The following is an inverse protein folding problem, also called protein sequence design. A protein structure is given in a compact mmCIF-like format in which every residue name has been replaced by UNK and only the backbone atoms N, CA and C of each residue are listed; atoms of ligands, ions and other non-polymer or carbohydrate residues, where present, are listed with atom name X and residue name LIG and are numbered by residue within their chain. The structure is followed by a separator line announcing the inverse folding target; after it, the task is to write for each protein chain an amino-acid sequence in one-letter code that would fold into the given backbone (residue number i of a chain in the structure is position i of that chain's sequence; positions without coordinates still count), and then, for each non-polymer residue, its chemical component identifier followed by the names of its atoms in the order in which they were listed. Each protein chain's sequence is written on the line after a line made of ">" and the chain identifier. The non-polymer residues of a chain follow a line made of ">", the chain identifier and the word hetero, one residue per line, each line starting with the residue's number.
data_IF_904701556011
#
_entry.id   IF_904701556011
#
_cell.length_a   1.000
_cell.length_b   1.000
_cell.length_c   1.000
_cell.angle_alpha   90.00
_cell.angle_beta   90.00
_cell.angle_gamma   90.00
#
_symmetry.space_group_name_H-M   'P 1'
#
loop_
_entity.id
_entity.type
_entity.pdbx_description
1 polymer ?
#
# COMPACT_ATOMS: atom_id res chain seq x y z
N UNK A 1 12.82 25.72 -5.30
CA UNK A 1 11.41 25.95 -4.29
C UNK A 1 10.49 24.96 -3.93
N UNK A 2 9.97 24.32 -3.19
CA UNK A 2 8.87 23.67 -2.88
C UNK A 2 7.51 23.55 -3.68
N UNK A 3 7.02 23.16 -4.51
CA UNK A 3 6.27 23.46 -5.83
C UNK A 3 4.54 22.25 -4.51
N UNK A 4 4.83 21.16 -4.25
CA UNK A 4 3.77 20.62 -3.59
C UNK A 4 2.70 21.43 -2.12
N UNK A 5 1.99 20.49 -1.58
CA UNK A 5 1.52 21.19 -0.59
C UNK A 5 2.11 20.07 1.13
N UNK A 6 1.75 21.58 1.62
CA UNK A 6 2.14 21.03 3.27
C UNK A 6 1.29 21.56 4.16
N UNK A 7 0.50 20.67 5.18
CA UNK A 7 0.32 21.21 6.05
C UNK A 7 0.49 21.07 7.72
N UNK A 8 0.52 22.15 8.41
CA UNK A 8 0.96 22.20 9.94
C UNK A 8 -0.09 21.14 10.69
N UNK A 9 0.53 20.17 11.43
CA UNK A 9 -0.28 20.02 12.20
C UNK A 9 -2.03 19.19 11.92
N UNK A 10 -1.60 18.11 10.50
CA UNK A 10 -2.60 17.75 10.16
C UNK A 10 -3.43 16.43 10.72
N UNK A 11 -4.66 16.21 11.12
CA UNK A 11 -5.21 15.25 11.34
C UNK A 11 -4.93 13.77 11.09
N UNK A 12 -3.99 12.71 11.18
CA UNK A 12 -3.62 11.77 10.38
C UNK A 12 -5.22 10.48 10.55
N UNK A 13 -6.02 10.80 11.46
CA UNK A 13 -7.76 10.11 11.25
C UNK A 13 -8.19 10.39 9.62
N UNK A 14 -7.96 11.59 8.80
CA UNK A 14 -8.50 12.00 7.61
C UNK A 14 -7.81 10.88 6.94
N UNK A 15 -6.57 10.09 6.89
CA UNK A 15 -5.65 9.68 5.86
C UNK A 15 -6.08 8.15 6.09
N UNK A 16 -6.42 7.61 7.63
CA UNK A 16 -6.18 6.30 8.09
C UNK A 16 -8.20 5.87 7.59
N UNK A 17 -7.77 4.03 7.45
CA UNK A 17 -9.03 4.08 7.30
C UNK A 17 -9.82 3.30 8.29
N UNK A 18 -8.66 3.46 9.23
CA UNK A 18 -9.64 3.38 11.12
C UNK A 18 -9.98 4.29 11.72
N UNK A 19 -9.52 5.95 10.92
CA UNK A 19 -10.86 6.97 10.89
C UNK A 19 -10.18 7.37 12.47
N UNK A 20 -8.88 7.09 12.65
CA UNK A 20 -7.89 7.26 13.77
C UNK A 20 -6.90 7.58 13.80
N UNK A 21 -6.38 8.36 14.88
CA UNK A 21 -5.05 8.66 15.06
C UNK A 21 -4.93 10.79 15.27
N UNK A 22 -3.69 10.64 16.00
CA UNK A 22 -3.02 11.93 16.32
C UNK A 22 -2.58 12.62 15.12
N UNK A 23 -2.05 13.93 15.17
CA UNK A 23 -1.44 14.69 13.99
C UNK A 23 -0.25 14.81 13.88
N UNK A 24 -0.16 14.69 12.43
CA UNK A 24 1.39 15.03 11.67
C UNK A 24 1.54 16.21 12.05
N UNK A 25 2.94 16.30 12.71
CA UNK A 25 3.65 17.71 12.81
C UNK A 25 3.73 18.52 11.22
N UNK A 26 4.01 18.00 10.63
CA UNK A 26 3.99 18.46 8.76
C UNK A 26 3.28 17.27 8.37
N UNK A 27 2.37 17.20 6.87
CA UNK A 27 2.40 16.85 5.82
C UNK A 27 2.38 17.38 4.90
N UNK A 28 3.39 16.84 4.12
CA UNK A 28 4.17 16.54 2.43
C UNK A 28 3.48 16.01 1.66
N UNK A 29 2.70 16.77 0.39
CA UNK A 29 2.12 16.29 -0.43
C UNK A 29 2.97 16.51 -1.86
N UNK A 30 4.30 16.00 -2.29
CA UNK A 30 4.75 16.52 -3.28
C UNK A 30 4.59 16.85 -4.61
N UNK A 31 4.31 17.10 -5.56
CA UNK A 31 3.56 18.00 -6.61
C UNK A 31 3.93 16.43 -7.33
N UNK A 32 5.19 16.22 -7.66
CA UNK A 32 5.97 15.17 -8.35
C UNK A 32 7.63 14.46 -8.18
N UNK A 33 8.40 13.87 -8.84
CA UNK A 33 9.29 13.38 -8.31
C UNK A 33 10.86 14.10 -8.32
N UNK A 34 10.49 15.45 -9.37
CA UNK A 34 11.45 16.56 -8.81
C UNK A 34 11.42 17.40 -7.62
N UNK A 35 9.87 17.65 -7.28
CA UNK A 35 9.26 18.02 -5.89
C UNK A 35 10.12 17.84 -5.10
N UNK A 36 9.93 16.04 -4.97
CA UNK A 36 10.24 15.02 -3.61
C UNK A 36 11.40 15.09 -3.34
N UNK A 37 12.37 14.88 -4.79
CA UNK A 37 14.14 14.82 -4.71
C UNK A 37 14.41 16.49 -4.00
N UNK A 38 14.11 17.30 -4.71
CA UNK A 38 14.29 19.09 -3.83
C UNK A 38 13.91 18.71 -2.54
N UNK A 39 12.68 18.64 -1.92
CA UNK A 39 12.69 18.49 -0.36
C UNK A 39 13.28 17.15 0.03
N UNK A 40 13.34 16.26 -0.22
CA UNK A 40 15.04 15.24 0.49
C UNK A 40 16.05 15.96 0.52
N UNK A 41 16.42 16.74 -0.32
CA UNK A 41 17.98 17.17 -0.45
C UNK A 41 17.89 18.12 0.49
N UNK A 42 16.89 18.89 0.99
CA UNK A 42 16.89 20.04 1.53
C UNK A 42 16.55 19.48 3.23
N UNK A 43 16.12 18.65 3.35
CA UNK A 43 15.69 18.29 4.70
C UNK A 43 16.56 17.55 5.86
N UNK A 44 16.80 17.85 7.12
CA UNK A 44 18.24 17.61 7.57
C UNK A 44 17.77 17.03 8.82
N UNK A 45 17.81 15.81 9.28
CA UNK A 45 17.59 15.87 10.94
C UNK A 45 16.20 15.69 11.24
N UNK A 46 15.80 15.41 10.54
CA UNK A 46 14.04 15.31 10.67
C UNK A 46 13.50 13.81 10.28
N UNK A 47 12.48 13.41 10.92
CA UNK A 47 12.24 12.23 10.88
C UNK A 47 11.32 12.43 10.07
N UNK A 48 11.23 11.03 8.88
CA UNK A 48 10.40 11.31 7.85
C UNK A 48 9.20 9.73 7.55
N UNK A 49 8.31 10.13 8.00
CA UNK A 49 7.09 8.75 7.96
C UNK A 49 6.35 8.73 6.37
N UNK A 50 6.15 7.82 5.42
CA UNK A 50 5.66 7.54 4.77
C UNK A 50 3.95 7.01 4.61
N UNK A 51 2.77 7.61 3.87
CA UNK A 51 1.69 7.23 4.21
C UNK A 51 0.71 6.82 2.96
N UNK A 52 0.59 5.81 2.65
CA UNK A 52 -0.26 5.39 1.40
C UNK A 52 -1.42 5.62 1.46
N UNK A 53 -2.23 4.38 1.15
CA UNK A 53 -3.58 4.72 1.44
C UNK A 53 -4.32 4.32 2.67
N UNK A 54 -3.42 4.35 3.67
CA UNK A 54 -3.87 4.25 4.89
C UNK A 54 -4.52 3.08 5.83
N UNK A 55 -4.65 2.20 4.57
CA UNK A 55 -5.82 0.97 4.98
C UNK A 55 -4.93 -0.02 5.33
N UNK A 56 -3.44 0.03 6.23
CA UNK A 56 -3.00 -0.72 7.05
C UNK A 56 -2.06 -0.09 8.00
N UNK A 57 -2.81 1.06 8.35
CA UNK A 57 -1.84 1.65 9.68
C UNK A 57 -3.12 2.11 10.42
N UNK A 58 -2.33 2.14 11.96
CA UNK A 58 -3.28 2.65 13.08
C UNK A 58 -1.73 3.66 13.41
N UNK A 59 -2.57 4.90 13.64
CA UNK A 59 -1.59 6.27 14.24
C UNK A 59 -2.07 6.40 15.03
N UNK A 60 -1.12 6.15 16.39
CA UNK A 60 -1.35 6.85 17.86
C UNK A 60 -1.99 8.23 18.31
N UNK A 61 -2.59 8.19 19.23
CA UNK A 61 -2.96 10.11 19.38
C UNK A 61 -2.09 10.73 19.77
N UNK A 62 -0.58 10.78 20.01
CA UNK A 62 -0.13 11.24 19.90
C UNK A 62 1.08 11.80 18.83
N UNK A 63 0.11 11.49 17.87
CA UNK A 63 0.83 11.69 16.22
C UNK A 63 1.91 11.35 15.42
N UNK A 64 2.62 11.62 14.58
CA UNK A 64 3.35 11.43 14.11
C UNK A 64 4.65 12.79 14.39
N UNK A 65 5.58 12.77 14.73
CA UNK A 65 6.92 13.59 14.98
C UNK A 65 7.22 13.77 13.27
N UNK A 66 7.87 15.26 12.97
CA UNK A 66 8.71 15.58 11.76
C UNK A 66 7.63 15.59 10.45
N UNK A 67 7.95 15.04 9.03
CA UNK A 67 7.21 14.93 8.09
C UNK A 67 6.36 13.68 7.59
N UNK A 68 5.44 13.64 7.26
CA UNK A 68 4.43 12.59 7.25
C UNK A 68 4.46 12.75 5.63
N UNK A 69 5.22 12.26 4.54
CA UNK A 69 5.31 12.59 3.13
C UNK A 69 4.17 11.08 2.53
N UNK A 70 2.83 12.16 1.81
CA UNK A 70 1.56 10.97 1.23
C UNK A 70 2.20 11.65 -0.62
N UNK A 71 2.11 10.54 -1.30
CA UNK A 71 2.65 10.41 -2.58
C UNK A 71 0.77 10.85 -3.45
N UNK A 72 0.89 12.29 -4.21
CA UNK A 72 0.00 12.31 -4.81
C UNK A 72 -0.48 11.96 -6.16
N UNK A 73 -0.94 13.49 -6.89
CA UNK A 73 -1.26 13.04 -8.45
C UNK A 73 -0.36 12.88 -9.70
N UNK A 74 0.99 13.42 -8.78
CA UNK A 74 2.19 13.10 -9.62
C UNK A 74 3.07 11.44 -9.73
N UNK A 75 2.70 11.05 -8.74
CA UNK A 75 2.70 9.38 -8.29
C UNK A 75 1.54 8.69 -9.02
N UNK A 76 0.77 9.07 -9.51
CA UNK A 76 -0.97 8.29 -10.32
C UNK A 76 -0.85 8.03 -11.33
N UNK A 77 0.15 7.27 -12.04
CA UNK A 77 0.22 7.21 -13.13
C UNK A 77 0.29 5.97 -14.08
N UNK A 78 -0.04 5.04 -14.76
CA UNK A 78 -0.10 3.82 -15.61
C UNK A 78 0.28 4.02 -16.90
N UNK A 79 1.88 3.82 -17.12
CA UNK A 79 2.44 3.47 -18.47
C UNK A 79 2.76 2.06 -18.87
N UNK A 80 2.35 1.90 -20.17
CA UNK A 80 2.64 0.62 -20.90
C UNK A 80 3.39 0.70 -21.86
N UNK A 81 4.45 -0.37 -21.56
CA UNK A 81 5.60 -0.16 -22.47
C UNK A 81 5.99 -1.51 -22.75
N UNK A 82 7.18 -1.59 -24.18
CA UNK A 82 6.88 -2.90 -24.58
C UNK A 82 6.99 -4.32 -23.90
N UNK A 83 7.82 -4.07 -23.18
CA UNK A 83 7.96 -4.83 -21.88
C UNK A 83 7.87 -5.08 -20.75
N UNK A 84 6.98 -4.03 -20.06
CA UNK A 84 6.83 -3.72 -18.75
C UNK A 84 6.21 -2.70 -18.34
N UNK A 85 4.63 -3.14 -17.54
CA UNK A 85 4.17 -2.02 -16.89
C UNK A 85 4.95 -0.99 -15.94
N UNK A 86 4.86 0.57 -16.43
CA UNK A 86 5.48 1.30 -15.20
C UNK A 86 4.04 1.89 -14.89
N UNK A 87 4.13 1.79 -12.98
CA UNK A 87 2.90 2.11 -12.24
C UNK A 87 3.73 3.26 -11.47
N UNK A 88 3.02 4.17 -10.88
CA UNK A 88 3.60 5.42 -9.87
C UNK A 88 3.06 4.44 -8.54
N UNK A 89 3.94 5.02 -7.28
CA UNK A 89 3.27 4.67 -6.27
C UNK A 89 2.08 4.94 -5.70
N UNK A 90 1.53 5.67 -6.01
CA UNK A 90 -0.12 6.44 -5.54
C UNK A 90 -1.10 5.84 -6.34
N UNK A 91 -1.10 5.47 -7.01
CA UNK A 91 -2.07 4.36 -8.30
C UNK A 91 -2.44 3.42 -6.74
N UNK A 92 -3.54 3.34 -6.93
CA UNK A 92 -4.64 2.37 -6.02
C UNK A 92 -4.60 1.07 -6.90
N UNK A 93 -4.80 -0.35 -5.97
CA UNK A 93 -4.39 -1.38 -6.45
C UNK A 93 -6.30 -1.62 -7.32
N UNK A 94 -7.08 -1.12 -6.70
CA UNK A 94 -8.52 -1.64 -7.87
C UNK A 94 -7.70 -0.36 -8.85
N UNK A 95 -7.96 0.42 -9.05
CA UNK A 95 -7.29 1.12 -10.02
C UNK A 95 -6.42 0.44 -11.17
N UNK A 96 -5.82 -0.06 -10.71
CA UNK A 96 -4.56 -1.09 -11.81
C UNK A 96 -5.19 -2.04 -11.87
N UNK A 97 -5.47 -2.62 -11.24
CA UNK A 97 -6.66 -4.23 -11.97
C UNK A 97 -7.77 -3.76 -12.55
N UNK A 98 -8.39 -2.69 -12.36
CA UNK A 98 -9.56 -2.78 -13.52
C UNK A 98 -9.04 -2.02 -14.80
N UNK A 99 -7.65 -0.93 -14.71
CA UNK A 99 -6.78 -1.11 -16.10
C UNK A 99 -6.81 -1.61 -16.66
N UNK A 100 -5.97 -2.58 -16.18
CA UNK A 100 -5.24 -3.98 -16.48
C UNK A 100 -6.53 -5.11 -17.30
N UNK A 101 -7.00 -5.25 -16.54
CA UNK A 101 -8.76 -6.02 -16.93
C UNK A 101 -8.88 -5.20 -18.58
N UNK A 102 -9.03 -3.99 -19.22
CA UNK A 102 -9.12 -3.23 -20.19
C UNK A 102 -7.82 -3.51 -21.13
N UNK A 103 -6.82 -3.65 -20.38
CA UNK A 103 -5.65 -3.98 -21.75
C UNK A 103 -5.63 -5.64 -21.98
N UNK A 104 -6.85 -6.00 -21.12
CA UNK A 104 -6.29 -7.71 -21.57
C UNK A 104 -5.07 -8.71 -20.40
N UNK A 105 -4.43 -7.95 -19.25
CA UNK A 105 -3.40 -8.02 -18.72
C UNK A 105 -3.60 -8.80 -17.14
N UNK A 106 -3.16 -10.28 -17.51
CA UNK A 106 -3.42 -11.29 -16.51
C UNK A 106 -2.17 -10.86 -15.25
N UNK A 107 -2.88 -11.81 -14.18
CA UNK A 107 -2.14 -11.61 -12.69
C UNK A 107 -2.19 -10.65 -11.70
N UNK A 108 -3.00 -9.83 -12.01
CA UNK A 108 -3.27 -8.14 -11.02
C UNK A 108 -4.53 -8.51 -10.68
N UNK A 109 -5.63 -9.55 -11.01
CA UNK A 109 -6.58 -9.90 -10.50
C UNK A 109 -7.17 -9.72 -8.74
N UNK A 110 -6.04 -10.27 -7.57
CA UNK A 110 -6.34 -9.94 -6.42
C UNK A 110 -5.92 -8.94 -6.14
N UNK A 111 -5.61 -7.70 -6.67
CA UNK A 111 -5.28 -6.79 -6.38
C UNK A 111 -6.72 -5.80 -6.08
N UNK A 112 -8.12 -6.40 -7.56
CA UNK A 112 -8.54 -5.71 -6.77
C UNK A 112 -9.69 -5.77 -5.47
N UNK A 113 -9.14 -6.55 -4.63
CA UNK A 113 -9.65 -6.92 -3.37
C UNK A 113 -8.43 -5.63 -2.04
N UNK A 114 -7.48 -5.78 -2.69
CA UNK A 114 -6.47 -5.59 -1.50
C UNK A 114 -6.67 -3.99 -1.41
N UNK A 115 -7.09 -3.04 -0.40
CA UNK A 115 -7.04 -1.40 -0.46
C UNK A 115 -5.63 -0.80 -0.31
N UNK A 116 -5.49 0.36 -0.04
CA UNK A 116 -4.63 0.80 -0.75
C UNK A 116 -3.75 1.40 -1.86
N UNK A 117 -2.47 1.27 -1.80
CA UNK A 117 -1.85 2.08 -2.64
C UNK A 117 -0.68 1.25 -3.32
N UNK A 118 -0.10 1.24 -4.26
CA UNK A 118 0.88 0.52 -5.12
C UNK A 118 2.07 -0.03 -4.29
N UNK A 119 2.78 1.38 -3.89
CA UNK A 119 3.82 1.72 -2.78
C UNK A 119 3.96 0.69 -1.95
N UNK A 120 2.57 1.31 -1.16
CA UNK A 120 2.13 0.38 -0.07
C UNK A 120 2.04 -0.78 -0.38
N UNK A 121 1.61 -1.77 -1.17
CA UNK A 121 1.26 -3.17 -1.67
C UNK A 121 2.35 -3.57 -1.59
N UNK A 122 3.77 -2.80 -2.07
CA UNK A 122 5.11 -3.18 -2.57
C UNK A 122 5.89 -3.71 -1.23
N UNK A 123 5.66 -1.98 -0.60
CA UNK A 123 6.29 -2.30 0.85
C UNK A 123 6.34 -3.37 1.81
N UNK A 124 4.88 -3.48 1.84
CA UNK A 124 3.54 -5.00 2.71
C UNK A 124 4.17 -6.21 2.04
N UNK A 125 4.88 -6.39 0.52
CA UNK A 125 4.23 -7.41 -0.15
C UNK A 125 2.73 -8.12 -0.01
N UNK A 126 2.17 -7.15 -0.40
CA UNK A 126 1.12 -7.68 -0.14
C UNK A 126 0.30 -8.36 -1.09
N UNK A 127 -0.35 -9.72 -0.81
CA UNK A 127 -1.37 -10.73 -1.30
C UNK A 127 -2.46 -11.30 -0.63
N UNK A 128 -2.96 -11.65 -1.35
CA UNK A 128 -4.00 -12.93 -1.11
C UNK A 128 -4.60 -14.11 -1.92
N UNK A 129 -5.63 -14.60 -1.25
CA UNK A 129 -5.78 -15.80 -2.57
C UNK A 129 -4.33 -16.60 -3.09
N UNK A 130 -3.58 -16.98 -2.78
CA UNK A 130 -2.25 -17.40 -3.07
C UNK A 130 -1.28 -16.66 -4.15
N UNK A 131 -1.73 -15.34 -3.88
CA UNK A 131 -1.03 -14.40 -4.97
C UNK A 131 -0.19 -13.11 -4.22
N UNK A 132 1.12 -12.56 -4.34
CA UNK A 132 1.45 -11.83 -3.46
C UNK A 132 2.05 -10.71 -4.58
N UNK A 133 1.84 -9.25 -4.31
CA UNK A 133 2.37 -8.39 -5.14
C UNK A 133 4.26 -8.74 -5.62
N UNK A 134 5.21 -9.44 -4.87
CA UNK A 134 5.96 -9.68 -5.81
C UNK A 134 6.11 -10.95 -7.05
N UNK A 135 5.44 -11.12 -7.15
CA UNK A 135 5.25 -12.57 -8.12
C UNK A 135 4.94 -11.48 -9.65
N UNK A 136 4.92 -10.14 -9.40
CA UNK A 136 4.53 -9.21 -10.72
C UNK A 136 5.52 -8.46 -10.58
N UNK A 137 6.54 -7.87 -9.93
CA UNK A 137 7.09 -6.49 -9.78
C UNK A 137 8.84 -7.64 -11.00
N UNK A 138 8.91 -6.44 -11.86
CA UNK A 138 10.24 -7.07 -12.15
C UNK A 138 11.69 -6.28 -11.80
N UNK A 139 10.93 -4.79 -10.99
CA UNK A 139 11.54 -4.09 -10.62
C UNK A 139 11.26 -2.90 -9.27
N UNK A 140 11.66 -2.28 -8.66
CA UNK A 140 11.25 -1.08 -7.99
C UNK A 140 11.87 0.00 -8.06
N UNK A 141 11.51 0.96 -7.95
CA UNK A 141 11.89 2.22 -8.00
C UNK A 141 11.91 3.32 -6.74
N UNK A 142 13.03 3.71 -6.16
CA UNK A 142 12.60 4.25 -5.28
C UNK A 142 13.53 5.34 -4.88
N UNK A 143 13.65 6.51 -4.39
CA UNK A 143 14.46 7.54 -3.62
C UNK A 143 14.64 7.22 -2.29
N UNK A 144 16.17 7.48 -1.76
CA UNK A 144 16.82 7.16 -0.84
C UNK A 144 16.43 8.92 -0.04
N UNK A 145 16.93 9.56 1.34
CA UNK A 145 17.30 10.21 2.05
C UNK A 145 18.00 11.25 1.31
N UNK A 146 18.74 11.05 0.39
CA UNK A 146 19.78 12.27 -0.29
C UNK A 146 19.43 12.52 -1.21
N UNK A 147 17.87 12.17 -1.67
CA UNK A 147 16.87 12.27 -3.11
C UNK A 147 17.51 11.78 -4.33
N UNK A 148 18.47 10.71 -4.33
CA UNK A 148 18.73 9.89 -5.04
C UNK A 148 17.95 8.88 -5.72
N UNK A 149 17.46 8.39 -6.75
CA UNK A 149 16.72 7.52 -7.48
C UNK A 149 17.43 6.50 -8.15
N UNK A 150 16.83 5.40 -7.34
CA UNK A 150 17.46 4.01 -7.83
C UNK A 150 16.22 3.18 -7.90
N UNK A 151 16.69 2.63 -9.27
CA UNK A 151 16.05 1.00 -9.39
C UNK A 151 16.42 -0.48 -9.05
N UNK A 152 15.51 -0.76 -8.18
CA UNK A 152 16.22 -2.33 -7.32
C UNK A 152 15.18 -3.26 -8.06
N UNK A 153 16.61 -3.78 -9.06
CA UNK A 153 15.82 -5.26 -9.38
C UNK A 153 15.39 -6.15 -8.55
N UNK A 154 14.65 -6.98 -8.79
CA UNK A 154 13.48 -7.99 -8.17
C UNK A 154 14.27 -8.86 -7.27
N UNK A 155 15.63 -9.42 -7.90
CA UNK A 155 16.43 -10.06 -7.03
C UNK A 155 17.06 -9.80 -6.31
N UNK A 156 17.17 -8.31 -5.97
CA UNK A 156 18.20 -7.51 -4.38
C UNK A 156 16.85 -7.09 -3.94
N UNK A 157 15.54 -7.56 -3.67
CA UNK A 157 14.83 -7.22 -2.83
C UNK A 157 14.28 -8.73 -1.92
N UNK A 158 14.53 -8.78 -0.85
CA UNK A 158 14.34 -9.98 0.23
C UNK A 158 12.76 -9.44 0.65
N UNK A 159 11.74 -9.88 -0.42
CA UNK A 159 10.50 -9.73 0.01
C UNK A 159 10.42 -11.77 0.79
N UNK A 160 9.47 -11.11 1.80
CA UNK A 160 9.15 -12.18 2.63
C UNK A 160 7.56 -12.16 3.20
N UNK A 161 7.12 -12.65 3.80
CA UNK A 161 5.60 -12.76 4.76
C UNK A 161 5.90 -11.28 4.61
N UNK A 162 4.08 -10.41 4.29
CA UNK A 162 4.27 -9.26 4.90
C UNK A 162 5.02 -8.11 5.03
N UNK A 163 6.43 -8.03 3.98
CA UNK A 163 7.68 -7.09 4.10
C UNK A 163 8.20 -7.85 2.71
N UNK A 164 8.57 -6.42 2.05
CA UNK A 164 9.79 -6.27 1.25
C UNK A 164 10.97 -6.30 1.36
N UNK A 165 11.56 -6.45 2.67
CA UNK A 165 13.02 -6.29 2.99
C UNK A 165 13.39 -4.99 2.61
N UNK A 166 12.76 -4.04 1.65
CA UNK A 166 13.29 -2.46 1.27
C UNK A 166 13.35 -1.71 2.58
N UNK A 167 14.49 -1.50 2.45
CA UNK A 167 14.89 -0.19 3.56
C UNK A 167 13.96 0.53 4.03
N UNK A 168 13.79 1.60 5.18
CA UNK A 168 13.03 2.48 5.56
C UNK A 168 13.71 3.95 4.99
N UNK A 169 14.96 4.18 4.75
CA UNK A 169 15.48 4.92 4.52
C UNK A 169 15.26 4.99 2.53
N UNK A 170 14.60 4.29 2.16
CA UNK A 170 14.08 4.47 0.65
C UNK A 170 12.42 4.27 0.77
N UNK A 171 12.21 5.59 -0.39
CA UNK A 171 10.60 5.59 -0.25
C UNK A 171 10.26 5.63 -1.62
N UNK A 172 9.47 4.57 -1.98
CA UNK A 172 9.05 3.95 -3.03
C UNK A 172 8.34 5.34 -4.11
N UNK A 173 8.66 5.17 -4.77
CA UNK A 173 7.86 6.23 -5.90
C UNK A 173 7.30 5.72 -7.43
N UNK A 174 7.50 4.16 -7.41
CA UNK A 174 7.20 3.25 -9.01
C UNK A 174 7.53 2.08 -8.63
N UNK A 175 7.00 1.21 -9.72
CA UNK A 175 7.75 0.15 -10.03
C UNK A 175 7.13 -0.31 -11.31
N UNK A 176 7.85 -1.19 -11.53
CA UNK A 176 7.93 -2.03 -12.91
C UNK A 176 7.44 -3.14 -12.97
N UNK A 177 5.83 -3.54 -13.42
CA UNK A 177 5.09 -4.70 -13.58
C UNK A 177 5.55 -5.60 -14.85
N UNK A 178 5.45 -6.94 -14.83
CA UNK A 178 5.57 -7.63 -15.81
C UNK A 178 4.85 -7.43 -16.61
N UNK A 179 4.24 -7.91 -18.09
CA UNK A 179 3.13 -8.28 -18.65
C UNK A 179 3.17 -9.07 -19.18
N UNK A 180 1.72 -10.00 -19.05
CA UNK A 180 0.84 -11.57 -19.38
C UNK A 180 -0.15 -11.38 -20.06
N UNK A 181 -0.16 -11.44 -21.62
CA UNK A 181 -1.76 -11.69 -21.64
C UNK A 181 -2.53 -12.45 -21.56
N UNK A 182 -3.64 -12.10 -21.31
CA UNK A 182 -4.45 -13.74 -20.86
C UNK A 182 -6.04 -12.54 -21.78
N UNK A 183 -6.92 -14.04 -21.10
CA UNK A 183 -8.55 -13.51 -21.89
C UNK A 183 -9.48 -12.76 -21.13
N UNK A 184 -9.74 -11.83 -21.57
CA UNK A 184 -10.39 -10.15 -20.85
C UNK A 184 -11.61 -11.00 -19.86
N UNK A 185 -12.28 -12.31 -20.61
CA UNK A 185 -13.94 -12.69 -19.64
C UNK A 185 -13.16 -13.74 -18.67
N UNK A 186 -12.07 -14.54 -18.97
CA UNK A 186 -11.37 -14.96 -17.83
C UNK A 186 -11.10 -14.06 -16.46
N UNK A 187 -10.30 -12.60 -17.05
CA UNK A 187 -9.53 -12.07 -16.06
C UNK A 187 -11.15 -11.40 -15.30
N UNK A 188 -12.13 -11.27 -15.76
CA UNK A 188 -13.01 -10.48 -15.45
C UNK A 188 -14.13 -11.54 -14.15
N UNK A 189 -13.85 -12.80 -15.09
CA UNK A 189 -14.93 -14.15 -13.78
C UNK A 189 -13.70 -14.11 -12.35
N UNK A 190 -12.42 -13.82 -12.67
CA UNK A 190 -11.71 -14.39 -11.50
C UNK A 190 -11.54 -13.09 -10.76
N UNK A 191 -12.01 -11.48 -11.22
CA UNK A 191 -11.64 -10.56 -10.34
C UNK A 191 -13.46 -10.66 -9.46
N UNK A 192 -13.88 -11.18 -10.41
CA UNK A 192 -15.56 -11.53 -9.50
C UNK A 192 -15.64 -12.33 -8.32
N UNK A 193 -14.74 -13.40 -8.90
CA UNK A 193 -15.13 -14.71 -7.71
C UNK A 193 -13.97 -14.27 -6.27
N UNK A 194 -12.82 -13.26 -6.68
CA UNK A 194 -12.34 -13.00 -5.32
C UNK A 194 -12.78 -11.70 -4.48
N UNK A 195 -13.62 -10.51 -5.44
CA UNK A 195 -14.49 -9.62 -4.67
C UNK A 195 -15.51 -10.65 -3.85
N UNK A 196 -16.50 -11.69 -4.54
CA UNK A 196 -17.40 -12.25 -3.90
C UNK A 196 -16.98 -12.82 -2.21
N UNK A 197 -15.50 -14.01 -2.28
CA UNK A 197 -14.77 -14.59 -1.52
C UNK A 197 -14.44 -13.56 -0.57
N UNK A 198 -13.91 -12.76 -1.00
CA UNK A 198 -13.83 -11.19 0.28
C UNK A 198 -15.04 -10.84 0.80
N UNK A 199 -16.08 -10.42 0.05
CA UNK A 199 -17.26 -10.19 0.60
C UNK A 199 -18.20 -11.33 1.92
N UNK A 200 -17.46 -12.97 1.50
CA UNK A 200 -17.71 -13.54 2.57
C UNK A 200 -16.88 -13.73 3.62
N UNK A 201 -15.58 -13.43 3.98
CA UNK A 201 -14.54 -13.85 4.61
C UNK A 201 -14.38 -12.21 5.57
N UNK A 202 -14.56 -11.00 5.34
CA UNK A 202 -14.08 -10.04 5.91
C UNK A 202 -15.35 -8.62 6.03
N UNK A 203 -15.40 -8.29 6.56
CA UNK A 203 -16.52 -7.27 7.21
C UNK A 203 -16.37 -5.86 6.48
N UNK A 204 -17.18 -5.54 5.15
CA UNK A 204 -17.18 -4.51 4.13
C UNK A 204 -17.42 -2.85 4.67
N UNK A 205 -17.92 -2.82 5.59
CA UNK A 205 -18.62 -1.36 6.13
C UNK A 205 -17.72 -1.26 7.61
N UNK A 206 -16.77 -2.02 8.12
CA UNK A 206 -16.15 -1.80 9.34
C UNK A 206 -15.12 -1.05 9.38
N UNK A 207 -14.98 0.35 10.05
CA UNK A 207 -13.36 0.97 10.00
C UNK A 207 -12.48 0.49 10.22
N UNK A 208 -11.30 -0.19 9.92
CA UNK A 208 -10.37 -1.46 10.31
C UNK A 208 -8.94 -0.76 9.72
N UNK A 209 -7.74 -1.08 10.23
CA UNK A 209 -6.58 -1.11 9.62
C UNK A 209 -5.70 -2.54 9.22
N UNK A 210 -6.67 -3.07 9.24
CA UNK A 210 -6.79 -4.64 8.07
C UNK A 210 -6.26 -5.87 9.38
N UNK A 211 -5.65 -6.73 8.71
CA UNK A 211 -5.76 -7.89 10.10
C UNK A 211 -4.06 -7.45 11.18
N UNK A 212 -5.20 -7.68 12.28
CA UNK A 212 -4.27 -7.08 13.51
C UNK A 212 -3.17 -8.04 13.86
N UNK A 213 -3.59 -9.32 13.34
CA UNK A 213 -1.98 -10.47 14.00
C UNK A 213 -1.67 -11.87 12.64
N UNK A 214 -0.43 -11.66 13.17
CA UNK A 214 -0.14 -12.22 11.61
C UNK A 214 0.14 -13.85 11.86
N UNK A 215 -0.97 -14.43 10.83
CA UNK A 215 -1.30 -15.79 10.10
C UNK A 215 0.29 -16.49 10.81
N UNK A 216 0.16 -17.74 11.72
CA UNK A 216 1.19 -19.12 11.64
C UNK A 216 1.14 -19.42 10.52
N UNK A 217 2.26 -20.14 10.24
CA UNK A 217 2.30 -21.03 9.12
C UNK A 217 1.48 -21.94 8.78
N UNK A 218 0.63 -22.42 9.54
CA UNK A 218 -0.49 -23.55 9.06
C UNK A 218 -1.66 -23.03 9.35
N UNK A 219 -2.68 -21.95 10.52
CA UNK A 219 -3.28 -21.74 10.53
C UNK A 219 -3.61 -20.35 10.24
N UNK A 220 -5.13 -19.57 10.58
CA UNK A 220 -5.49 -18.27 9.76
C UNK A 220 -5.77 -17.84 11.82
N UNK A 221 -5.23 -17.07 12.11
CA UNK A 221 -5.02 -16.54 13.45
C UNK A 221 -6.17 -15.69 14.32
N UNK A 222 -7.12 -15.56 12.83
CA UNK A 222 -8.72 -15.15 13.39
C UNK A 222 -9.19 -16.63 13.75
N UNK A 223 -8.87 -17.67 13.19
CA UNK A 223 -9.36 -19.04 13.15
C UNK A 223 -8.90 -19.80 14.76
N UNK A 224 -7.48 -19.42 15.13
CA UNK A 224 -7.46 -19.28 16.40
C UNK A 224 -7.90 -18.42 17.66
N UNK A 225 -8.37 -17.20 17.18
CA UNK A 225 -8.75 -16.05 18.44
C UNK A 225 -10.42 -17.23 18.37
N UNK A 226 -11.01 -17.07 17.35
CA UNK A 226 -12.70 -17.98 17.49
C UNK A 226 -12.72 -19.34 18.20
N UNK A 227 -11.63 -19.84 18.01
CA UNK A 227 -11.18 -21.41 18.53
C UNK A 227 -11.24 -21.01 20.59
N UNK A 228 -10.36 -19.84 21.52
CA UNK A 228 -9.86 -19.78 22.43
C UNK A 228 -10.69 -18.90 23.25
N UNK A 229 -12.44 -18.98 22.69
CA UNK A 229 -13.29 -18.10 23.10
C UNK A 229 -12.98 -17.03 23.75
N UNK A 230 -11.63 -16.01 23.26
CA UNK A 230 -11.60 -14.83 23.61
C UNK A 230 -12.59 -13.73 22.66
N UNK A 231 -13.14 -14.21 21.59
CA UNK A 231 -14.22 -13.79 20.82
C UNK A 231 -15.35 -12.93 21.62
N UNK A 232 -15.90 -13.35 22.54
CA UNK A 232 -16.62 -12.41 23.54
C UNK A 232 -16.41 -10.78 24.18
N UNK A 233 -15.07 -10.85 24.78
CA UNK A 233 -14.28 -9.71 25.39
C UNK A 233 -14.15 -8.91 23.78
N UNK A 234 -13.52 -9.17 22.64
CA UNK A 234 -13.05 -8.49 21.45
C UNK A 234 -14.58 -7.83 20.88
N UNK A 235 -15.70 -8.65 20.81
CA UNK A 235 -17.17 -8.45 20.54
C UNK A 235 -17.75 -6.75 21.30
N UNK A 236 -17.76 -6.99 22.73
CA UNK A 236 -17.93 -5.95 24.02
C UNK A 236 -17.09 -4.97 23.85
N UNK A 237 -15.93 -5.06 23.77
CA UNK A 237 -14.75 -3.67 23.56
C UNK A 237 -15.16 -2.44 22.12
N UNK A 238 -15.08 -3.45 21.51
CA UNK A 238 -15.29 -2.94 19.68
C UNK A 238 -16.81 -2.23 19.66
N UNK A 239 -17.87 -2.31 20.26
CA UNK A 239 -19.37 -2.12 20.12
C UNK A 239 -19.43 -1.46 20.86
N UNK A 240 -19.28 -1.10 22.06
CA UNK A 240 -19.90 -0.56 23.33
C UNK A 240 -19.70 0.69 23.79
N UNK A 241 -18.14 1.29 22.73
CA UNK A 241 -18.05 3.26 23.12
C UNK A 241 -17.95 3.46 21.68
#
# INVERSE_FOLDING_TARGET
>A
KIKGTYKKNFSLSKLTWFQTGGKAQVLFIPKNLLDLQFFLKNIKNTPIAVIGGGSNLLVRDGGIKGVVIKLGKGFDYINYEKKYILCGASVRNINLSNNLLKQKITGFEFLSTIPGTIGGSIFMNAGCFGKEIKDLIKSVIVINKKGKLIELKKKFINFSYRSSGISKNYFIVAAKFQIRIGNQKFIKKKIKQFLNLRKKTQPIKVLTGGSTFINPKKKKAWVLIKRSYCVIIFFFYFFTT
#
